data_IF_027549335822
#
_entry.id   IF_027549335822
#
_cell.length_a   1.000
_cell.length_b   1.000
_cell.length_c   1.000
_cell.angle_alpha   90.00
_cell.angle_beta   90.00
_cell.angle_gamma   90.00
#
_symmetry.space_group_name_H-M   'P 1'
#
loop_
_entity.id
_entity.type
_entity.pdbx_description
1 polymer ?
#
# COMPACT_ATOMS: atom_id res chain seq x y z
N UNK A 1 36.74 17.93 12.65
CA UNK A 1 35.80 17.16 12.29
C UNK A 1 34.98 16.28 13.13
N UNK A 2 35.14 15.86 13.97
CA UNK A 2 34.07 15.50 15.55
C UNK A 2 33.64 16.76 15.71
N UNK A 3 33.44 17.44 15.54
CA UNK A 3 32.36 18.82 16.43
C UNK A 3 30.95 18.77 14.91
N UNK A 4 31.64 18.40 13.29
CA UNK A 4 30.39 18.84 12.57
C UNK A 4 29.43 17.95 12.37
N UNK A 5 29.82 16.69 12.47
CA UNK A 5 29.18 15.37 13.03
C UNK A 5 28.02 15.55 14.03
N UNK A 6 28.70 15.87 15.34
CA UNK A 6 27.45 15.63 16.48
C UNK A 6 26.42 17.09 16.32
N UNK A 7 26.58 18.11 15.44
CA UNK A 7 25.05 19.29 15.36
C UNK A 7 24.53 18.74 13.99
N UNK A 8 24.81 17.75 12.98
CA UNK A 8 23.88 17.46 12.11
C UNK A 8 22.76 16.33 12.30
N UNK A 9 23.46 15.35 13.66
CA UNK A 9 22.55 14.57 14.84
C UNK A 9 21.94 15.14 15.51
N UNK A 10 22.23 16.29 15.84
CA UNK A 10 21.22 16.87 16.56
C UNK A 10 20.04 18.21 16.08
N UNK A 11 20.04 18.08 14.60
CA UNK A 11 19.63 18.67 13.71
C UNK A 11 18.64 18.30 13.60
N UNK A 12 18.22 16.58 13.42
CA UNK A 12 18.10 15.36 12.97
C UNK A 12 17.15 15.21 13.75
N UNK A 13 17.98 15.21 15.00
CA UNK A 13 16.71 14.68 16.09
C UNK A 13 15.75 15.81 16.72
N UNK A 14 15.93 16.61 16.81
CA UNK A 14 15.39 18.43 17.02
C UNK A 14 13.80 18.79 15.71
N UNK A 15 14.21 18.08 14.53
CA UNK A 15 12.98 17.96 13.48
C UNK A 15 12.21 17.03 14.00
N UNK A 16 12.67 16.02 14.19
CA UNK A 16 12.02 14.30 14.90
C UNK A 16 11.28 15.12 15.93
N UNK A 17 11.56 15.63 16.78
CA UNK A 17 10.94 16.19 18.26
C UNK A 17 10.02 17.45 17.65
N UNK A 18 10.12 17.81 16.55
CA UNK A 18 9.18 18.95 16.42
C UNK A 18 7.87 18.35 15.68
N UNK A 19 7.98 17.44 14.91
CA UNK A 19 7.00 16.39 14.16
C UNK A 19 6.22 15.65 15.17
N UNK A 20 6.36 15.50 16.57
CA UNK A 20 6.28 14.56 17.72
C UNK A 20 5.27 15.39 18.67
N UNK A 21 5.01 16.75 17.97
CA UNK A 21 4.85 18.22 18.74
C UNK A 21 3.54 18.73 18.16
N UNK A 22 3.26 18.24 17.02
CA UNK A 22 1.66 18.44 16.20
C UNK A 22 0.66 17.84 17.17
N UNK A 23 0.25 19.18 18.06
CA UNK A 23 -1.15 18.44 18.57
C UNK A 23 -2.69 18.07 18.35
N UNK A 24 -2.62 16.65 18.37
CA UNK A 24 -3.78 16.31 17.53
C UNK A 24 -5.16 16.86 18.07
N UNK A 25 -5.15 17.81 19.39
CA UNK A 25 -6.51 18.10 19.69
C UNK A 25 -6.82 18.88 19.18
N UNK A 26 -6.37 19.95 18.06
CA UNK A 26 -6.42 21.24 17.72
C UNK A 26 -7.29 20.79 16.44
N UNK A 27 -8.15 19.83 15.72
CA UNK A 27 -9.17 20.09 14.80
C UNK A 27 -10.22 18.29 14.97
N UNK A 28 -10.81 18.47 16.40
CA UNK A 28 -11.74 17.69 16.24
C UNK A 28 -12.56 17.46 14.66
N UNK A 29 -12.44 18.43 14.07
CA UNK A 29 -13.49 18.43 12.98
C UNK A 29 -13.30 17.46 11.59
N UNK A 30 -12.04 17.04 11.74
CA UNK A 30 -11.55 15.97 10.84
C UNK A 30 -11.91 14.52 10.85
N UNK A 31 -12.18 14.37 12.81
CA UNK A 31 -12.57 13.28 12.83
C UNK A 31 -14.55 12.68 13.18
N UNK A 32 -15.10 14.02 12.72
CA UNK A 32 -16.40 13.96 12.56
C UNK A 32 -16.66 13.75 11.25
N UNK A 33 -15.90 13.97 10.43
CA UNK A 33 -17.15 13.62 9.02
C UNK A 33 -16.84 12.21 8.39
N UNK A 34 -16.46 11.23 9.27
CA UNK A 34 -16.65 10.14 9.10
C UNK A 34 -17.77 9.17 8.94
N UNK A 35 -18.56 9.02 8.10
CA UNK A 35 -19.66 8.57 8.52
C UNK A 35 -20.03 7.24 7.90
N UNK A 36 -20.08 6.23 8.56
CA UNK A 36 -19.89 4.61 8.27
C UNK A 36 -21.73 4.59 7.19
N UNK A 37 -22.20 5.31 7.46
CA UNK A 37 -23.48 4.89 6.27
C UNK A 37 -23.03 5.54 4.95
N UNK A 38 -21.78 6.03 4.78
CA UNK A 38 -21.50 6.40 3.37
C UNK A 38 -20.71 5.72 2.44
N UNK A 39 -20.39 4.69 3.18
CA UNK A 39 -19.21 3.85 2.42
C UNK A 39 -20.06 2.45 3.01
N UNK A 40 -19.96 1.07 2.04
CA UNK A 40 -19.70 -0.02 2.17
C UNK A 40 -18.10 -1.16 2.67
N UNK A 41 -18.04 -1.39 3.70
CA UNK A 41 -16.50 -1.90 4.24
C UNK A 41 -16.61 -3.44 3.66
N UNK A 42 -15.75 -3.80 3.18
CA UNK A 42 -15.47 -5.22 3.16
C UNK A 42 -14.16 -5.36 3.91
N UNK A 43 -13.78 -6.32 5.10
CA UNK A 43 -12.87 -6.39 5.55
C UNK A 43 -11.93 -8.00 5.17
N UNK A 44 -10.67 -8.07 5.64
CA UNK A 44 -9.35 -9.23 5.72
C UNK A 44 -10.01 -9.77 4.32
N UNK A 45 -10.21 -9.23 3.17
CA UNK A 45 -9.92 -9.94 2.01
C UNK A 45 -8.64 -11.01 1.66
N UNK A 46 -8.40 -12.06 1.69
CA UNK A 46 -7.35 -12.29 1.27
C UNK A 46 -7.36 -12.31 0.14
N UNK A 47 -6.09 -11.89 -0.38
CA UNK A 47 -5.88 -11.51 -1.95
C UNK A 47 -4.39 -12.32 -1.91
N UNK A 48 -3.54 -12.76 -1.40
CA UNK A 48 -2.34 -13.58 -1.79
C UNK A 48 -1.79 -14.58 -0.08
N UNK A 49 -1.54 -15.81 -0.71
CA UNK A 49 -0.98 -16.66 0.57
C UNK A 49 0.70 -17.14 0.28
N UNK A 50 1.49 -16.00 0.24
CA UNK A 50 3.33 -16.22 -0.31
C UNK A 50 3.55 -17.08 1.51
N UNK A 51 3.99 -18.22 1.00
CA UNK A 51 5.21 -19.12 2.43
C UNK A 51 3.70 -19.49 3.14
N UNK A 52 3.06 -19.49 2.65
CA UNK A 52 1.21 -19.70 3.35
C UNK A 52 0.98 -18.93 4.63
N UNK A 53 1.41 -17.68 4.37
CA UNK A 53 0.98 -16.75 5.12
C UNK A 53 -0.07 -15.54 3.98
N UNK A 54 -1.13 -15.50 4.83
CA UNK A 54 -2.43 -14.79 4.25
C UNK A 54 -2.14 -13.10 4.45
N UNK A 55 -2.35 -12.68 3.50
CA UNK A 55 -1.95 -11.39 3.00
C UNK A 55 -3.28 -10.64 2.92
N UNK A 56 -4.15 -10.15 3.88
CA UNK A 56 -5.46 -9.32 3.34
C UNK A 56 -5.55 -7.97 3.07
N UNK A 57 -6.67 -7.41 2.84
CA UNK A 57 -6.67 -5.85 2.46
C UNK A 57 -7.94 -5.82 2.79
N UNK A 58 -8.37 -4.54 3.31
CA UNK A 58 -9.65 -4.01 3.48
C UNK A 58 -10.22 -3.08 2.26
N UNK A 59 -11.41 -2.98 1.84
CA UNK A 59 -12.18 -2.38 0.83
C UNK A 59 -12.75 -1.63 1.09
N UNK A 60 -12.95 -0.01 1.26
CA UNK A 60 -14.01 1.03 1.13
C UNK A 60 -14.63 1.63 -0.12
N UNK A 61 -15.80 0.98 -0.35
CA UNK A 61 -16.52 1.65 -1.30
C UNK A 61 -17.56 2.44 -1.27
N UNK A 62 -17.66 3.73 -1.48
CA UNK A 62 -18.26 4.85 -1.64
C UNK A 62 -20.40 4.37 -1.70
N UNK A 63 -21.17 4.73 -1.10
CA UNK A 63 -22.39 4.67 -1.00
C UNK A 63 -22.32 5.58 -2.32
N UNK A 64 -23.26 5.64 -3.42
CA UNK A 64 -23.89 7.04 -4.09
C UNK A 64 -24.35 6.20 -5.13
N UNK A 65 -25.37 7.27 -5.92
CA UNK A 65 -25.45 6.28 -7.72
C UNK A 65 -24.10 5.98 -8.57
N UNK A 66 -23.58 6.29 -8.45
CA UNK A 66 -22.20 6.39 -9.37
C UNK A 66 -21.64 4.70 -9.26
N UNK A 67 -21.36 4.34 -10.75
CA UNK A 67 -21.62 2.96 -11.29
C UNK A 67 -20.38 3.02 -10.60
N UNK A 68 -18.84 3.57 -10.97
CA UNK A 68 -17.73 3.12 -10.84
C UNK A 68 -17.05 4.41 -9.98
N UNK A 69 -15.65 4.00 -9.61
CA UNK A 69 -14.78 5.28 -9.23
C UNK A 69 -13.54 4.96 -9.33
N UNK A 70 -12.68 5.79 -9.26
CA UNK A 70 -11.05 5.55 -9.13
C UNK A 70 -10.93 5.45 -7.97
N UNK A 71 -9.57 4.20 -8.06
CA UNK A 71 -9.31 3.69 -6.89
C UNK A 71 -7.93 4.23 -6.51
N UNK A 72 -7.67 4.25 -4.79
CA UNK A 72 -6.69 4.30 -4.59
C UNK A 72 -6.37 3.35 -3.53
N UNK A 73 -5.09 2.71 -4.12
CA UNK A 73 -4.22 1.66 -3.16
C UNK A 73 -3.54 2.29 -1.65
N UNK A 74 -4.36 1.64 -0.60
CA UNK A 74 -3.09 2.62 0.88
C UNK A 74 -2.06 1.74 1.37
N UNK A 75 -0.95 1.55 1.29
CA UNK A 75 0.06 1.46 2.33
C UNK A 75 0.45 1.54 3.24
N UNK A 76 0.40 0.87 4.65
CA UNK A 76 0.88 1.78 5.97
C UNK A 76 1.77 1.61 5.89
N UNK A 77 2.58 2.87 7.20
CA UNK A 77 4.01 2.64 7.49
C UNK A 77 4.36 1.88 8.34
N UNK A 78 5.24 2.09 9.06
CA UNK A 78 6.15 0.73 10.21
C UNK A 78 7.33 0.66 10.05
N UNK A 79 8.24 0.80 9.19
CA UNK A 79 9.66 0.78 8.93
C UNK A 79 9.62 -0.65 8.30
N UNK A 80 8.74 -1.49 7.69
CA UNK A 80 8.29 -2.54 7.12
C UNK A 80 8.35 -3.95 8.42
N UNK A 81 8.58 -3.39 9.43
CA UNK A 81 8.58 -4.00 10.57
C UNK A 81 7.57 -4.18 11.52
N UNK A 82 6.51 -3.53 11.47
CA UNK A 82 5.44 -3.12 12.88
C UNK A 82 3.90 -2.70 12.16
N UNK A 83 3.33 -2.73 12.83
CA UNK A 83 1.37 -1.93 12.15
C UNK A 83 0.92 -3.12 11.09
N UNK A 84 -0.08 -2.74 10.72
CA UNK A 84 -0.71 -3.55 9.83
C UNK A 84 -1.89 -2.23 9.13
N UNK A 85 -2.75 -2.45 8.02
CA UNK A 85 -3.49 -1.89 7.76
C UNK A 85 -4.53 -0.55 8.60
N UNK A 86 -5.00 -1.45 9.73
CA UNK A 86 -5.71 -0.05 10.26
C UNK A 86 -5.40 1.06 10.77
N UNK A 87 -3.96 0.91 10.94
CA UNK A 87 -3.54 2.60 11.22
C UNK A 87 -3.97 3.53 10.37
N UNK A 88 -4.27 2.83 9.11
CA UNK A 88 -5.01 3.96 7.54
C UNK A 88 -6.28 3.68 7.95
N UNK A 89 -7.31 3.37 8.50
CA UNK A 89 -8.55 3.22 8.68
C UNK A 89 -9.41 4.44 8.70
N UNK A 90 -8.61 5.71 9.12
CA UNK A 90 -9.34 6.87 9.55
C UNK A 90 -9.24 7.88 7.96
N UNK A 91 -7.92 7.52 7.72
CA UNK A 91 -7.92 7.91 6.25
C UNK A 91 -8.63 7.35 5.34
N UNK A 92 -8.65 6.00 5.42
CA UNK A 92 -9.75 5.20 3.93
C UNK A 92 -11.18 5.78 4.08
N UNK A 93 -11.64 5.76 5.71
CA UNK A 93 -13.07 6.12 5.90
C UNK A 93 -13.32 7.69 4.91
N UNK A 94 -11.97 8.22 5.64
CA UNK A 94 -12.57 9.77 5.17
C UNK A 94 -12.56 10.28 3.77
N UNK A 95 -11.62 9.43 3.16
CA UNK A 95 -11.48 9.60 1.51
C UNK A 95 -12.50 8.54 0.73
N UNK A 96 -13.22 7.62 1.31
CA UNK A 96 -14.39 7.11 1.12
C UNK A 96 -15.22 7.68 0.96
N UNK A 97 -15.71 8.36 1.98
CA UNK A 97 -16.85 9.22 2.57
C UNK A 97 -16.96 10.78 1.59
N UNK A 98 -15.91 11.08 1.34
CA UNK A 98 -15.62 12.83 1.10
C UNK A 98 -14.50 12.67 -0.33
N UNK A 99 -13.86 12.08 -0.77
CA UNK A 99 -12.84 11.80 -1.91
C UNK A 99 -13.73 10.98 -2.98
N UNK A 100 -14.87 10.09 -2.96
CA UNK A 100 -15.57 9.44 -3.54
C UNK A 100 -14.51 8.54 -4.73
N UNK A 101 -13.58 7.86 -4.04
CA UNK A 101 -12.67 6.80 -4.27
C UNK A 101 -12.93 5.48 -3.59
N UNK A 102 -12.77 4.56 -4.29
CA UNK A 102 -13.04 2.95 -3.50
C UNK A 102 -11.36 2.73 -2.85
N UNK A 103 -11.52 2.73 -1.90
CA UNK A 103 -10.31 2.66 -0.87
C UNK A 103 -9.57 1.19 -0.90
N UNK A 104 -8.20 0.84 -1.13
CA UNK A 104 -7.74 -0.49 -1.13
C UNK A 104 -6.94 -0.64 0.20
N UNK A 105 -7.40 -0.49 1.39
CA UNK A 105 -5.82 -0.65 2.64
C UNK A 105 -5.38 -1.86 2.81
N UNK A 106 -4.05 -1.82 2.28
CA UNK A 106 -3.44 -3.48 2.17
C UNK A 106 -2.38 -3.48 2.77
N UNK A 107 -2.33 -4.71 3.76
CA UNK A 107 -1.28 -5.72 4.39
C UNK A 107 -0.54 -5.87 3.21
N UNK A 108 0.97 -6.41 3.70
CA UNK A 108 1.74 -6.54 3.21
C UNK A 108 3.07 -7.06 4.59
N UNK A 109 3.59 -8.24 3.77
CA UNK A 109 4.37 -9.29 5.06
C UNK A 109 5.59 -8.16 5.81
N UNK A 110 5.82 -8.52 6.91
CA UNK A 110 6.80 -7.56 7.70
C UNK A 110 7.89 -8.04 7.66
N UNK A 111 9.22 -7.60 8.38
CA UNK A 111 10.39 -8.02 8.30
C UNK A 111 10.58 -8.95 9.30
N UNK A 112 9.71 -9.03 10.31
CA UNK A 112 9.44 -9.42 12.00
C UNK A 112 8.80 -10.87 11.22
N UNK A 113 8.06 -11.08 10.09
CA UNK A 113 7.23 -11.97 9.93
C UNK A 113 8.09 -13.09 9.73
N UNK A 114 7.41 -14.70 9.66
CA UNK A 114 7.68 -15.90 9.38
C UNK A 114 9.29 -15.88 9.71
N UNK A 115 9.53 -15.50 11.65
CA UNK A 115 10.61 -15.85 12.21
C UNK A 115 11.48 -14.71 11.87
N UNK A 116 11.52 -13.86 11.30
CA UNK A 116 11.97 -12.79 10.52
C UNK A 116 12.70 -13.30 9.57
N UNK A 117 12.47 -14.17 8.60
CA UNK A 117 13.05 -14.41 7.11
C UNK A 117 12.30 -14.11 6.41
N UNK A 118 11.41 -12.90 6.44
CA UNK A 118 10.97 -11.92 5.02
C UNK A 118 12.16 -10.94 4.90
N UNK A 119 12.55 -10.66 3.77
CA UNK A 119 13.34 -9.47 2.96
C UNK A 119 12.26 -8.53 2.94
N UNK A 120 13.33 -7.32 2.23
CA UNK A 120 12.92 -6.35 2.08
C UNK A 120 12.20 -6.26 0.60
N UNK A 121 12.52 -7.10 -0.41
CA UNK A 121 12.63 -7.62 -1.83
C UNK A 121 11.01 -8.59 -2.16
N UNK A 122 10.67 -9.11 -0.97
CA UNK A 122 9.53 -9.95 -0.88
C UNK A 122 8.54 -9.29 -0.23
N UNK A 123 8.45 -7.87 0.07
CA UNK A 123 7.90 -7.27 0.99
C UNK A 123 7.37 -6.17 -0.38
N UNK A 124 8.45 -5.77 -1.16
CA UNK A 124 8.20 -4.91 -2.05
C UNK A 124 7.02 -5.73 -3.84
N UNK A 125 7.71 -7.40 -3.21
CA UNK A 125 6.83 -8.40 -4.30
C UNK A 125 5.29 -8.74 -3.55
N UNK A 126 5.11 -7.96 -2.95
CA UNK A 126 3.79 -8.49 -2.16
C UNK A 126 3.19 -6.60 -2.34
N UNK A 127 3.56 -5.73 -2.44
CA UNK A 127 2.98 -4.69 -3.06
C UNK A 127 3.26 -4.32 -4.25
N UNK A 128 3.46 -5.38 -5.37
CA UNK A 128 3.41 -5.53 -6.66
C UNK A 128 2.08 -6.75 -6.71
N UNK A 129 2.63 -7.21 -6.17
CA UNK A 129 0.86 -8.42 -6.27
C UNK A 129 -0.21 -8.12 -5.68
N UNK A 130 -0.43 -7.07 -4.73
CA UNK A 130 -1.46 -6.63 -4.41
C UNK A 130 -1.60 -5.78 -5.55
N UNK A 131 -1.37 -4.78 -6.07
CA UNK A 131 -1.55 -3.89 -7.39
C UNK A 131 -2.22 -5.21 -8.31
N UNK A 132 -1.44 -5.82 -8.68
CA UNK A 132 -1.81 -6.64 -9.65
C UNK A 132 -3.51 -7.28 -9.31
N UNK A 133 -3.63 -7.83 -8.03
CA UNK A 133 -5.02 -8.33 -7.21
C UNK A 133 -6.20 -7.42 -7.67
N UNK A 134 -5.86 -5.98 -7.16
CA UNK A 134 -6.73 -5.07 -7.39
C UNK A 134 -6.89 -4.97 -8.46
N UNK A 135 -6.61 -4.79 -9.50
CA UNK A 135 -6.67 -4.55 -11.30
C UNK A 135 -7.94 -5.25 -11.57
N UNK A 136 -7.27 -6.79 -10.79
CA UNK A 136 -8.13 -7.86 -11.75
C UNK A 136 -9.44 -8.25 -11.13
N UNK A 137 -9.45 -7.38 -9.78
CA UNK A 137 -10.38 -7.74 -8.83
C UNK A 137 -11.57 -6.69 -8.32
N UNK A 138 -10.92 -5.58 -8.33
CA UNK A 138 -12.05 -3.90 -7.62
C UNK A 138 -12.90 -3.80 -8.84
N UNK A 139 -13.26 -4.57 -9.93
CA UNK A 139 -14.77 -4.13 -10.50
C UNK A 139 -15.92 -4.33 -9.66
N UNK A 140 -15.51 -5.49 -9.04
CA UNK A 140 -16.66 -6.42 -7.91
C UNK A 140 -17.53 -5.49 -7.20
N UNK A 141 -16.10 -4.40 -6.71
CA UNK A 141 -16.25 -3.40 -5.81
C UNK A 141 -16.69 -1.83 -5.90
N UNK A 142 -16.63 -2.04 -7.50
CA UNK A 142 -17.14 0.07 -8.17
C UNK A 142 -16.08 0.12 -8.40
N UNK A 143 -14.78 -0.32 -8.23
CA UNK A 143 -13.68 0.37 -8.26
C UNK A 143 -13.20 0.13 -10.74
N UNK A 144 -12.88 1.33 -10.98
CA UNK A 144 -12.38 1.38 -12.10
C UNK A 144 -10.72 1.18 -12.45
N UNK A 145 -10.25 0.09 -12.47
CA UNK A 145 -9.17 -0.52 -12.70
C UNK A 145 -8.26 -0.05 -13.86
N UNK A 146 -8.93 1.13 -14.43
CA UNK A 146 -8.31 1.95 -15.55
C UNK A 146 -7.45 2.85 -14.82
N UNK A 147 -8.27 3.37 -13.41
CA UNK A 147 -8.07 4.53 -13.15
C UNK A 147 -7.58 4.29 -11.45
N UNK A 148 -6.32 3.79 -10.99
CA UNK A 148 -5.58 3.29 -10.00
C UNK A 148 -4.78 4.72 -9.51
N UNK A 149 -4.59 4.67 -8.27
CA UNK A 149 -3.60 5.42 -7.63
C UNK A 149 -3.15 4.98 -6.22
N UNK A 150 -1.86 5.04 -6.19
CA UNK A 150 -1.33 4.14 -4.65
C UNK A 150 -0.65 5.67 -3.83
N UNK A 151 -0.59 5.06 -2.76
CA UNK A 151 -0.28 6.02 -1.56
C UNK A 151 0.37 5.25 -0.44
N UNK A 152 1.13 5.93 0.32
CA UNK A 152 1.23 5.50 1.75
C UNK A 152 2.05 6.34 2.49
N UNK A 153 2.09 6.00 3.46
CA UNK A 153 3.07 6.57 4.75
C UNK A 153 4.35 5.88 5.10
N UNK A 154 5.65 6.64 5.32
CA UNK A 154 6.92 6.21 5.71
C UNK A 154 7.15 5.39 4.55
N UNK A 155 7.71 3.97 4.99
CA UNK A 155 7.36 2.56 4.13
C UNK A 155 6.39 2.26 3.56
N UNK A 156 5.12 2.45 3.43
CA UNK A 156 3.92 2.53 2.54
C UNK A 156 4.30 3.35 1.62
N UNK A 157 4.79 4.32 1.79
CA UNK A 157 5.38 5.65 0.99
C UNK A 157 6.77 5.25 -0.52
N UNK A 158 7.59 4.23 0.56
CA UNK A 158 8.34 3.58 -0.46
C UNK A 158 8.21 2.57 -0.95
N UNK A 159 7.34 1.33 -0.40
CA UNK A 159 6.53 0.70 -1.33
C UNK A 159 5.62 1.49 -2.65
N UNK A 160 4.86 2.56 -2.69
CA UNK A 160 4.17 3.16 -3.39
C UNK A 160 4.99 3.63 -4.70
N UNK A 161 6.00 4.31 -4.19
CA UNK A 161 7.45 4.77 -4.98
C UNK A 161 7.70 3.41 -5.77
N UNK A 162 8.28 2.55 -4.92
CA UNK A 162 8.72 1.14 -5.93
C UNK A 162 7.71 0.75 -6.96
N UNK A 163 6.27 0.65 -6.46
CA UNK A 163 5.64 0.44 -7.83
C UNK A 163 5.89 1.03 -8.93
N UNK A 164 6.00 2.32 -9.19
CA UNK A 164 5.38 3.90 -10.17
C UNK A 164 7.41 3.22 -10.70
N UNK A 165 8.13 2.86 -10.15
CA UNK A 165 9.67 3.04 -11.07
C UNK A 165 10.20 1.93 -11.09
N UNK A 166 9.88 0.81 -10.59
CA UNK A 166 10.47 -0.56 -10.72
C UNK A 166 9.02 -1.63 -11.12
N UNK A 167 8.15 -0.85 -11.10
CA UNK A 167 7.08 -1.99 -12.33
C UNK A 167 7.08 -2.49 -13.41
N UNK A 168 8.25 -2.40 -14.16
CA UNK A 168 8.73 -2.80 -14.74
C UNK A 168 9.71 -3.82 -15.35
N UNK A 169 10.18 -3.74 -13.70
CA UNK A 169 11.06 -4.75 -13.37
C UNK A 169 11.02 -6.27 -13.05
N UNK A 170 9.83 -6.64 -13.55
CA UNK A 170 9.23 -7.87 -13.14
C UNK A 170 9.67 -8.95 -13.85
N UNK A 171 10.22 -10.70 -12.76
CA UNK A 171 10.27 -11.48 -13.98
C UNK A 171 9.99 -12.60 -12.94
N UNK A 172 9.52 -13.97 -13.95
CA UNK A 172 9.34 -15.32 -13.28
C UNK A 172 10.51 -15.69 -12.71
N UNK A 173 11.81 -15.19 -13.26
CA UNK A 173 12.87 -15.49 -12.51
C UNK A 173 13.44 -15.15 -11.27
N UNK A 174 13.42 -16.04 -9.81
CA UNK A 174 13.05 -15.66 -8.61
C UNK A 174 14.90 -15.19 -8.24
N UNK A 175 15.79 -15.44 -9.08
CA UNK A 175 16.87 -14.79 -8.74
C UNK A 175 17.72 -13.30 -8.79
N UNK A 176 16.71 -12.18 -7.60
CA UNK A 176 16.69 -11.24 -7.69
C UNK A 176 18.11 -10.56 -7.76
N UNK A 177 19.04 -10.79 -7.51
CA UNK A 177 20.57 -10.36 -6.96
C UNK A 177 21.23 -10.41 -8.07
N UNK A 178 20.84 -11.49 -9.04
CA UNK A 178 21.35 -11.62 -10.44
C UNK A 178 21.12 -10.40 -11.55
N UNK A 179 19.82 -10.51 -11.64
CA UNK A 179 18.44 -9.52 -12.64
C UNK A 179 18.28 -8.57 -12.01
N UNK A 180 18.00 -8.17 -11.18
CA UNK A 180 17.07 -6.99 -9.76
C UNK A 180 16.29 -7.04 -10.70
N UNK A 181 15.52 -7.92 -10.32
CA UNK A 181 14.10 -7.68 -10.95
C UNK A 181 12.85 -8.27 -9.83
N UNK A 182 11.71 -8.36 -9.39
CA UNK A 182 11.00 -9.05 -8.64
C UNK A 182 9.51 -9.93 -9.18
N UNK A 183 9.31 -10.89 -8.35
CA UNK A 183 8.61 -11.53 -8.49
C UNK A 183 7.19 -11.68 -7.56
N UNK A 184 6.32 -10.84 -8.61
CA UNK A 184 4.75 -10.43 -7.75
C UNK A 184 4.58 -11.89 -6.58
N UNK A 185 3.75 -11.42 -5.28
CA UNK A 185 3.24 -12.70 -4.49
C UNK A 185 2.09 -13.06 -5.38
N UNK A 186 1.54 -12.27 -6.12
CA UNK A 186 0.16 -12.75 -6.91
C UNK A 186 0.70 -12.46 -8.30
N UNK A 187 -0.19 -13.41 -9.31
CA UNK A 187 -0.39 -13.52 -10.75
C UNK A 187 -1.20 -14.02 -10.26
N UNK A 188 -2.41 -13.79 -11.68
CA UNK A 188 -3.73 -14.79 -11.98
C UNK A 188 -3.32 -15.35 -12.81
N UNK A 189 -4.07 -16.75 -12.84
CA UNK A 189 -3.50 -18.40 -12.94
C UNK A 189 -2.82 -18.39 -14.29
N UNK A 190 -1.81 -19.17 -14.90
CA UNK A 190 -1.27 -19.13 -15.98
C UNK A 190 -0.57 -17.86 -16.50
N UNK A 191 -0.32 -16.78 -15.79
CA UNK A 191 -0.07 -15.68 -16.44
C UNK A 191 1.36 -15.29 -15.74
N UNK A 192 2.43 -15.07 -16.39
CA UNK A 192 3.76 -14.88 -15.82
C UNK A 192 4.45 -13.09 -15.44
N UNK A 193 5.08 -12.73 -14.73
CA UNK A 193 5.52 -11.88 -14.47
C UNK A 193 5.65 -10.81 -15.68
N UNK A 194 6.25 -11.37 -16.45
CA UNK A 194 6.98 -10.66 -17.82
C UNK A 194 5.14 -10.43 -18.58
N UNK A 195 4.61 -11.14 -19.00
CA UNK A 195 3.10 -10.96 -19.33
C UNK A 195 2.78 -9.91 -18.34
N UNK A 196 2.96 -9.93 -17.81
CA UNK A 196 2.04 -8.65 -16.78
C UNK A 196 3.10 -7.31 -16.74
N UNK A 197 4.39 -7.32 -17.15
CA UNK A 197 4.77 -6.21 -17.91
C UNK A 197 4.62 -5.55 -19.15
N UNK A 198 3.94 -6.67 -19.82
CA UNK A 198 4.12 -6.43 -21.49
C UNK A 198 2.72 -5.89 -21.09
N UNK A 199 1.36 -6.52 -20.06
CA UNK A 199 -0.18 -6.04 -20.29
C UNK A 199 -0.41 -4.73 -19.37
N UNK A 200 0.82 -4.05 -18.78
CA UNK A 200 1.00 -3.08 -17.93
C UNK A 200 0.34 -2.95 -16.14
N UNK A 201 -0.02 -3.95 -16.21
CA UNK A 201 -0.49 -4.24 -14.67
C UNK A 201 -0.22 -3.26 -13.71
N UNK A 202 1.01 -2.89 -13.59
CA UNK A 202 1.32 -2.05 -12.79
C UNK A 202 1.36 -1.04 -12.64
N UNK A 203 0.80 -0.47 -14.22
CA UNK A 203 0.42 0.89 -14.19
C UNK A 203 -0.46 1.61 -13.69
N UNK A 204 0.29 2.40 -12.94
CA UNK A 204 -1.29 3.08 -12.19
C UNK A 204 -0.62 4.94 -12.43
N UNK A 205 -1.56 5.39 -12.07
CA UNK A 205 -1.77 6.54 -12.23
C UNK A 205 -0.95 7.72 -10.31
N UNK A 206 0.10 8.48 -10.24
CA UNK A 206 0.78 9.43 -9.74
C UNK A 206 0.11 10.85 -9.72
#
# INVERSE_FOLDING_TARGET
MKKLVLVSIIILVSSFVVFLSIDSSKNPQLLSNNDPSKYVLVEDIIWASPKGMDLTLDIYTPISKKESYPVLIIFHGGGWLINDNSIMDQMSQYLATNGKYVICNVNYRLLSDIENSVTLDEIVEDAFGAVIWIKNNIFKYKGDNTKIAVTGDSAGAHLSAMIVNSGTRLSSDTRFEENLSFTPSYLPEGKTAEQAVIENDLKVQA
#
